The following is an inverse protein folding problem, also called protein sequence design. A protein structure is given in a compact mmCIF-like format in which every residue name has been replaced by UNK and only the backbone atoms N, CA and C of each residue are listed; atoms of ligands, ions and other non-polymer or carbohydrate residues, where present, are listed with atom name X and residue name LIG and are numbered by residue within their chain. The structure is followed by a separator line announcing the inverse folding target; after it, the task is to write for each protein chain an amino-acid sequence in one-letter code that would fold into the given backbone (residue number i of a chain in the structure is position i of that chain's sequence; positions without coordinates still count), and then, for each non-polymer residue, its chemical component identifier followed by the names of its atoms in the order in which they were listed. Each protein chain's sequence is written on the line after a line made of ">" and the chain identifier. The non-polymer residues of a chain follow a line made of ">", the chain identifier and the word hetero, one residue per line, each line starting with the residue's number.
data_IF_265379775356
#
_entry.id   IF_265379775356
#
_cell.length_a   1.000
_cell.length_b   1.000
_cell.length_c   1.000
_cell.angle_alpha   90.00
_cell.angle_beta   90.00
_cell.angle_gamma   90.00
#
_symmetry.space_group_name_H-M   'P 1'
#
loop_
_entity.id
_entity.type
_entity.pdbx_description
1 polymer ?
#
# COMPACT_ATOMS: atom_id res chain seq x y z
N UNK A 1 10.28 -35.03 12.93
CA UNK A 1 10.20 -34.79 11.06
C UNK A 1 10.08 -33.16 11.30
N UNK A 2 11.66 -33.07 11.06
CA UNK A 2 12.19 -31.90 11.69
C UNK A 2 13.24 -31.22 10.42
N UNK A 3 12.66 -30.99 8.91
CA UNK A 3 13.25 -30.67 8.04
C UNK A 3 12.71 -30.39 6.87
N UNK A 4 12.46 -28.84 7.09
CA UNK A 4 12.00 -28.30 6.01
C UNK A 4 12.19 -26.72 5.93
N UNK A 5 12.02 -26.14 7.16
CA UNK A 5 12.05 -25.11 7.40
C UNK A 5 13.70 -24.41 7.31
N UNK A 6 14.47 -25.25 8.38
CA UNK A 6 16.04 -24.67 7.91
C UNK A 6 16.35 -24.49 6.40
N UNK A 7 16.40 -25.39 5.51
CA UNK A 7 16.84 -25.22 4.28
C UNK A 7 16.74 -23.90 3.46
N UNK A 8 15.25 -23.59 3.74
CA UNK A 8 14.93 -22.31 3.01
C UNK A 8 15.08 -20.98 4.17
N UNK A 9 15.27 -21.05 5.30
CA UNK A 9 16.48 -20.15 5.94
C UNK A 9 17.84 -19.82 5.15
N UNK A 10 18.38 -21.10 5.20
CA UNK A 10 20.06 -20.82 4.80
C UNK A 10 19.56 -20.50 3.47
N UNK A 11 18.87 -20.88 2.34
CA UNK A 11 18.83 -20.32 0.62
C UNK A 11 18.76 -18.92 1.17
N UNK A 12 17.63 -18.46 1.44
CA UNK A 12 17.68 -16.60 1.61
C UNK A 12 18.67 -16.29 2.28
N UNK A 13 19.17 -16.75 3.44
CA UNK A 13 20.29 -15.87 4.02
C UNK A 13 21.86 -16.40 3.21
N UNK A 14 21.48 -17.30 2.26
CA UNK A 14 22.69 -17.52 1.62
C UNK A 14 23.24 -16.13 0.38
N UNK A 15 24.23 -16.12 0.70
CA UNK A 15 25.45 -14.91 -0.44
C UNK A 15 25.10 -14.48 -1.72
N UNK A 16 24.80 -15.97 -2.08
CA UNK A 16 24.51 -15.93 -3.52
C UNK A 16 23.16 -15.12 -3.61
N UNK A 17 21.69 -15.87 -2.88
CA UNK A 17 20.60 -15.50 -3.48
C UNK A 17 20.82 -14.15 -3.15
N UNK A 18 21.01 -13.49 -1.70
CA UNK A 18 21.10 -12.23 -1.14
C UNK A 18 21.64 -11.53 -2.20
N UNK A 19 22.84 -11.78 -3.11
CA UNK A 19 23.52 -11.01 -4.69
C UNK A 19 22.46 -11.42 -5.88
N UNK A 20 22.09 -12.26 -6.28
CA UNK A 20 21.12 -13.06 -7.05
C UNK A 20 19.34 -12.13 -7.13
N UNK A 21 19.09 -12.08 -6.09
CA UNK A 21 17.42 -11.57 -6.15
C UNK A 21 17.56 -10.34 -5.45
N UNK A 22 18.15 -9.98 -3.69
CA UNK A 22 17.78 -8.80 -2.88
C UNK A 22 18.56 -7.90 -3.77
N UNK A 23 19.79 -7.89 -3.94
CA UNK A 23 21.04 -6.86 -4.32
C UNK A 23 20.06 -5.93 -5.63
N UNK A 24 19.76 -6.88 -6.58
CA UNK A 24 18.48 -6.12 -7.96
C UNK A 24 17.29 -5.37 -7.72
N UNK A 25 16.73 -6.25 -6.31
CA UNK A 25 15.35 -5.68 -6.14
C UNK A 25 15.98 -4.77 -5.31
N UNK A 26 16.40 -4.05 -4.57
CA UNK A 26 17.14 -2.83 -3.56
C UNK A 26 17.78 -2.02 -4.84
N UNK A 27 18.39 -2.29 -5.56
CA UNK A 27 18.93 -1.36 -7.06
C UNK A 27 17.81 -0.59 -7.51
N UNK A 28 16.62 -1.58 -8.37
CA UNK A 28 15.45 -1.25 -8.83
C UNK A 28 14.85 -0.60 -8.27
N UNK A 29 14.59 -0.74 -6.70
CA UNK A 29 13.91 0.52 -5.75
C UNK A 29 14.27 1.54 -5.32
N UNK A 30 15.98 1.86 -5.82
CA UNK A 30 16.53 2.59 -5.11
C UNK A 30 16.87 3.92 -6.19
N UNK A 31 17.09 2.98 -7.72
CA UNK A 31 16.17 3.57 -9.37
C UNK A 31 15.49 4.49 -9.04
N UNK A 32 14.07 3.91 -9.07
CA UNK A 32 12.91 4.47 -8.38
C UNK A 32 12.59 5.25 -7.41
N UNK A 33 13.67 5.70 -6.76
CA UNK A 33 13.50 6.60 -5.51
C UNK A 33 14.52 7.81 -6.47
N UNK A 34 15.59 7.88 -6.78
CA UNK A 34 15.87 8.47 -7.67
C UNK A 34 15.54 9.54 -8.76
N UNK A 35 14.24 8.56 -9.22
CA UNK A 35 13.84 9.60 -10.33
C UNK A 35 13.56 10.59 -10.08
N UNK A 36 13.50 11.56 -11.14
CA UNK A 36 12.90 13.13 -10.81
C UNK A 36 11.60 13.41 -11.20
N UNK A 37 10.96 14.40 -10.44
CA UNK A 37 9.84 14.50 -10.49
C UNK A 37 8.66 13.52 -9.91
N UNK A 38 7.23 13.37 -10.37
CA UNK A 38 6.07 12.97 -9.31
C UNK A 38 6.28 11.88 -9.07
N UNK A 39 6.96 10.79 -9.53
CA UNK A 39 6.92 9.14 -9.76
C UNK A 39 8.16 9.22 -8.32
N UNK A 40 9.09 9.22 -8.93
CA UNK A 40 9.93 9.47 -7.42
C UNK A 40 9.78 10.17 -6.34
N UNK A 41 9.16 11.66 -6.43
CA UNK A 41 8.64 12.09 -5.31
C UNK A 41 7.55 11.13 -4.41
N UNK A 42 6.98 10.10 -4.84
CA UNK A 42 5.83 9.34 -4.40
C UNK A 42 6.26 8.11 -3.88
N UNK A 43 7.04 7.55 -4.66
CA UNK A 43 8.49 6.64 -4.18
C UNK A 43 8.78 7.07 -2.85
N UNK A 44 9.50 8.04 -2.76
CA UNK A 44 10.03 8.64 -1.23
C UNK A 44 9.19 8.98 -0.42
N UNK A 45 7.62 9.10 -0.53
CA UNK A 45 6.34 9.71 0.54
C UNK A 45 6.02 8.43 0.82
N UNK A 46 6.04 7.14 -0.15
CA UNK A 46 5.57 5.80 0.25
C UNK A 46 6.97 5.54 1.40
N UNK A 47 8.21 5.67 1.40
CA UNK A 47 9.47 4.70 2.33
C UNK A 47 9.42 5.31 3.06
N UNK A 48 9.13 6.99 3.45
CA UNK A 48 9.04 7.88 4.35
C UNK A 48 8.64 7.38 5.66
N UNK A 49 7.05 7.12 5.98
CA UNK A 49 6.35 6.13 6.74
C UNK A 49 7.07 4.86 6.79
N UNK A 50 8.28 4.48 6.59
CA UNK A 50 8.32 3.02 6.92
C UNK A 50 9.71 2.98 7.98
N UNK A 51 10.54 4.52 7.57
CA UNK A 51 11.75 5.32 8.46
C UNK A 51 11.05 5.69 10.08
N UNK A 52 9.90 5.96 10.23
CA UNK A 52 9.30 6.60 11.29
C UNK A 52 8.91 5.42 11.87
N UNK A 53 8.44 4.22 11.69
CA UNK A 53 8.22 2.85 12.50
C UNK A 53 9.52 2.28 13.13
N UNK A 54 9.26 2.06 14.21
CA UNK A 54 10.50 1.22 14.98
C UNK A 54 10.30 -0.28 14.53
N UNK A 55 9.22 -0.67 14.36
CA UNK A 55 8.70 -2.09 13.65
C UNK A 55 8.45 -2.12 11.72
N UNK A 56 8.58 -3.21 11.30
CA UNK A 56 8.61 -2.97 9.71
C UNK A 56 6.59 -2.55 9.25
N UNK A 57 6.45 -2.22 8.65
CA UNK A 57 4.98 -2.04 8.19
C UNK A 57 4.48 -2.89 7.58
N UNK A 58 3.19 -3.55 8.35
CA UNK A 58 2.69 -4.61 8.14
C UNK A 58 1.26 -4.38 7.01
N UNK A 59 0.56 -3.35 7.57
CA UNK A 59 -0.72 -2.56 7.09
C UNK A 59 -1.21 -1.07 7.36
N UNK A 60 -1.68 -0.87 6.89
CA UNK A 60 -1.82 0.52 6.86
C UNK A 60 -3.14 0.87 5.84
N UNK A 61 -3.79 1.69 6.81
CA UNK A 61 -5.10 2.78 6.52
C UNK A 61 -5.51 4.22 6.72
N UNK A 62 -5.15 4.87 5.55
CA UNK A 62 -5.31 6.17 5.19
C UNK A 62 -6.87 6.79 5.18
N UNK A 63 -7.23 7.41 6.36
CA UNK A 63 -8.17 8.17 6.57
C UNK A 63 -8.40 9.36 6.42
N UNK A 64 -9.41 10.53 6.19
CA UNK A 64 -9.21 11.35 6.00
C UNK A 64 -9.17 12.29 7.27
N UNK A 65 -9.51 11.39 8.71
CA UNK A 65 -8.99 11.89 10.00
C UNK A 65 -7.98 11.20 10.97
N UNK A 66 -8.04 9.93 10.34
CA UNK A 66 -7.14 8.83 11.18
C UNK A 66 -6.60 8.19 10.34
N UNK A 67 -5.36 7.43 10.53
CA UNK A 67 -4.44 7.00 9.82
C UNK A 67 -4.13 5.92 10.66
N UNK A 68 -3.94 4.52 10.51
CA UNK A 68 -3.73 3.36 11.16
C UNK A 68 -2.76 2.67 10.60
N UNK A 69 -2.10 2.03 11.61
CA UNK A 69 -0.78 1.98 11.09
C UNK A 69 -0.42 0.12 11.30
N UNK A 70 -0.08 -1.19 10.97
CA UNK A 70 0.18 -2.30 12.03
C UNK A 70 1.49 -2.81 11.75
N UNK A 71 1.97 -3.05 12.93
CA UNK A 71 3.55 -3.40 13.04
C UNK A 71 3.64 -4.97 12.48
N UNK A 72 4.73 -5.40 11.59
CA UNK A 72 5.25 -6.79 11.51
C UNK A 72 6.43 -6.68 12.68
N UNK A 73 7.00 -8.31 11.96
CA UNK A 73 5.99 -9.19 11.13
C UNK A 73 4.53 -9.93 11.77
N UNK A 74 3.97 -10.49 10.83
CA UNK A 74 2.66 -10.99 11.63
C UNK A 74 3.26 -11.82 12.52
N UNK A 75 2.48 -12.79 13.41
CA UNK A 75 2.93 -14.02 14.29
C UNK A 75 1.27 -14.54 13.61
N UNK A 76 1.75 -15.55 12.97
CA UNK A 76 0.53 -16.86 12.93
C UNK A 76 0.31 -17.70 13.67
N UNK A 77 -0.87 -17.79 14.22
CA UNK A 77 -1.53 -18.76 14.89
C UNK A 77 -2.72 -19.18 14.38
N UNK A 78 -3.30 -20.63 14.25
CA UNK A 78 -4.46 -21.28 13.53
C UNK A 78 -4.95 -20.75 12.43
N UNK A 79 -3.89 -20.53 11.41
CA UNK A 79 -3.95 -19.50 10.04
C UNK A 79 -4.32 -18.04 10.01
N UNK A 80 -4.46 -17.51 11.29
CA UNK A 80 -4.55 -16.24 11.61
C UNK A 80 -3.66 -14.95 11.84
N UNK A 81 -2.95 -14.28 10.79
CA UNK A 81 -2.16 -13.11 11.40
C UNK A 81 -2.82 -11.92 12.33
N UNK A 82 -1.57 -11.96 13.44
CA UNK A 82 -1.73 -10.77 14.43
C UNK A 82 -0.38 -9.84 14.28
N UNK A 83 -1.24 -9.17 13.72
CA UNK A 83 0.03 -7.72 13.82
C UNK A 83 0.95 -7.40 15.56
N UNK A 84 1.95 -7.13 15.62
CA UNK A 84 2.39 -7.57 16.58
C UNK A 84 2.34 -5.57 17.48
N UNK A 85 1.79 -4.97 17.02
CA UNK A 85 0.92 -4.08 17.78
C UNK A 85 0.34 -2.98 16.14
N UNK A 86 0.25 -1.91 16.34
CA UNK A 86 0.12 -0.61 15.77
C UNK A 86 0.13 0.67 16.44
N UNK A 87 -0.66 1.66 15.41
CA UNK A 87 -0.77 3.23 16.04
C UNK A 87 -2.15 3.97 15.34
N UNK A 88 -2.82 4.20 15.93
CA UNK A 88 -3.96 5.28 15.52
C UNK A 88 -3.16 6.72 15.63
N UNK A 89 -3.01 7.41 14.48
CA UNK A 89 -2.74 8.72 14.21
C UNK A 89 -3.78 10.20 13.78
N UNK A 90 -3.83 10.76 14.51
CA UNK A 90 -4.46 11.60 14.35
C UNK A 90 -3.82 13.36 14.09
N UNK A 91 -3.34 14.01 13.14
CA UNK A 91 -2.70 15.09 13.14
C UNK A 91 -1.25 14.99 13.94
N UNK A 92 -1.65 15.66 15.06
CA UNK A 92 0.03 15.46 16.14
C UNK A 92 -0.41 14.27 17.01
N UNK A 93 -1.36 13.90 17.11
CA UNK A 93 -1.74 12.74 18.00
C UNK A 93 -1.45 11.73 17.55
N UNK A 94 -1.37 10.28 18.48
CA UNK A 94 -1.46 8.74 18.44
C UNK A 94 -1.60 8.31 19.50
N UNK A 95 -2.31 7.30 19.16
CA UNK A 95 -2.47 6.07 20.30
C UNK A 95 -1.64 4.63 19.70
N UNK A 96 -1.02 4.01 20.42
CA UNK A 96 -0.36 2.65 20.84
C UNK A 96 -1.95 1.87 20.43
N UNK A 97 -1.53 0.41 20.23
CA UNK A 97 -2.76 -0.14 20.28
C UNK A 97 -1.66 -1.72 20.59
N UNK A 98 -2.19 -2.54 21.08
CA UNK A 98 -1.67 -3.88 21.61
C UNK A 98 -1.24 -4.61 20.39
N UNK A 99 -1.19 -5.97 20.32
CA UNK A 99 -1.18 -7.22 19.09
C UNK A 99 -2.89 -7.22 19.12
N UNK A 100 -3.82 -7.42 19.81
CA UNK A 100 -4.69 -8.07 20.05
C UNK A 100 -5.99 -6.97 19.76
N UNK A 101 -5.95 -5.91 20.06
CA UNK A 101 -6.51 -4.77 19.57
C UNK A 101 -6.16 -4.38 17.79
N UNK A 102 -4.72 -4.40 17.26
CA UNK A 102 -4.63 -4.30 16.00
C UNK A 102 -5.20 -5.20 15.53
N UNK A 103 -5.00 -6.18 15.83
CA UNK A 103 -6.01 -7.86 14.50
C UNK A 103 -7.18 -7.30 14.82
N UNK A 104 -8.00 -6.84 15.78
CA UNK A 104 -9.34 -6.59 15.60
C UNK A 104 -9.95 -5.71 15.06
N UNK A 105 -8.92 -4.50 15.01
CA UNK A 105 -9.61 -3.28 14.04
C UNK A 105 -8.57 -3.28 12.47
N UNK A 106 -7.59 -4.09 12.84
CA UNK A 106 -7.06 -4.35 11.09
C UNK A 106 -8.20 -5.41 10.55
N UNK A 107 -8.64 -6.25 11.09
CA UNK A 107 -9.99 -7.31 10.54
C UNK A 107 -10.96 -6.29 10.00
N UNK A 108 -11.65 -5.58 11.50
CA UNK A 108 -12.63 -3.91 10.93
C UNK A 108 -12.23 -3.61 9.25
N UNK A 109 -11.47 -2.88 9.50
CA UNK A 109 -11.04 -2.03 8.30
C UNK A 109 -10.66 -2.67 7.07
N UNK A 110 -10.17 -3.85 7.43
CA UNK A 110 -10.32 -5.03 5.89
C UNK A 110 -11.67 -5.35 4.93
N UNK A 111 -12.84 -5.51 6.56
CA UNK A 111 -13.85 -5.75 6.18
C UNK A 111 -14.56 -4.58 5.30
N UNK A 112 -14.34 -3.66 6.64
CA UNK A 112 -14.84 -2.23 5.85
C UNK A 112 -14.67 -1.94 3.82
N UNK A 113 -13.51 -2.24 3.94
CA UNK A 113 -12.54 -1.93 2.69
C UNK A 113 -13.18 -2.72 1.56
N UNK A 114 -13.37 -3.99 1.82
CA UNK A 114 -13.98 -5.21 0.73
C UNK A 114 -15.45 -4.55 0.63
N UNK A 115 -16.46 -4.78 1.95
CA UNK A 115 -17.68 -3.98 1.60
C UNK A 115 -18.01 -3.04 0.76
N UNK A 116 -17.27 -1.96 1.25
CA UNK A 116 -17.26 -0.47 0.21
C UNK A 116 -17.05 -0.78 -1.33
N UNK A 117 -15.97 -1.85 -1.47
CA UNK A 117 -15.57 -1.59 -3.00
C UNK A 117 -16.92 -3.17 -3.45
N UNK A 118 -17.54 -4.05 -2.56
CA UNK A 118 -18.47 -4.38 -3.31
C UNK A 118 -19.47 -3.81 -3.82
N UNK A 119 -20.20 -2.78 -2.81
CA UNK A 119 -21.21 -2.15 -3.38
C UNK A 119 -20.57 -0.72 -4.03
N UNK A 120 -19.70 -0.33 -4.67
CA UNK A 120 -19.28 0.38 -5.39
C UNK A 120 -19.16 -0.37 -6.91
N UNK A 121 -18.91 -1.72 -6.88
CA UNK A 121 -18.84 -2.49 -8.39
C UNK A 121 -20.10 -3.09 -8.40
N UNK A 122 -21.55 -3.10 -7.39
CA UNK A 122 -22.18 -3.33 -7.67
C UNK A 122 -22.98 -2.70 -8.92
N UNK A 123 -23.22 -3.07 -9.64
CA UNK A 123 -23.76 -2.48 -11.09
C UNK A 123 -23.16 -2.21 -12.24
N UNK A 124 -22.20 -1.87 -11.93
CA UNK A 124 -20.76 -1.46 -12.78
C UNK A 124 -19.55 -2.80 -13.50
N UNK A 125 -20.28 -2.79 -14.60
CA UNK A 125 -19.22 -3.92 -15.46
C UNK A 125 -17.90 -3.72 -15.09
N UNK A 126 -17.15 -4.31 -14.50
CA UNK A 126 -15.50 -4.46 -14.45
C UNK A 126 -15.01 -5.59 -14.86
N UNK A 127 -14.13 -4.89 -15.91
CA UNK A 127 -12.96 -6.21 -16.49
C UNK A 127 -12.01 -6.54 -15.75
N UNK A 128 -12.07 -7.54 -14.94
CA UNK A 128 -10.86 -7.99 -14.28
C UNK A 128 -9.21 -8.91 -14.98
N UNK A 129 -8.37 -8.31 -14.99
CA UNK A 129 -7.08 -8.62 -16.06
C UNK A 129 -6.29 -9.56 -15.22
N UNK A 130 -5.69 -10.39 -15.67
CA UNK A 130 -4.56 -11.21 -15.17
C UNK A 130 -3.48 -10.60 -14.39
N UNK A 131 -3.48 -10.77 -13.11
CA UNK A 131 -1.98 -9.73 -12.65
C UNK A 131 -0.88 -10.42 -13.01
N UNK A 132 -0.37 -9.97 -14.09
CA UNK A 132 0.95 -9.87 -14.59
C UNK A 132 2.14 -9.20 -14.35
N UNK A 133 3.67 -9.19 -13.70
CA UNK A 133 4.45 -8.81 -12.96
C UNK A 133 4.81 -6.90 -13.50
N UNK A 134 4.31 -7.17 -14.87
CA UNK A 134 4.21 -5.71 -15.70
C UNK A 134 2.89 -5.48 -15.87
N UNK A 135 2.17 -4.60 -15.86
CA UNK A 135 0.78 -3.85 -16.23
C UNK A 135 0.96 -3.27 -17.26
N UNK A 136 0.38 -3.77 -18.48
CA UNK A 136 0.06 -3.14 -19.80
C UNK A 136 0.33 -1.62 -19.88
N UNK A 137 0.53 -0.98 -19.58
CA UNK A 137 0.61 0.21 -20.07
C UNK A 137 1.58 0.98 -20.98
N UNK A 138 1.37 0.55 -22.62
CA UNK A 138 2.01 1.26 -23.32
C UNK A 138 2.01 2.78 -23.65
N UNK A 139 2.80 3.46 -23.79
CA UNK A 139 2.81 4.58 -23.49
C UNK A 139 2.64 5.69 -22.29
N UNK A 140 3.18 5.48 -21.02
CA UNK A 140 2.38 5.90 -19.84
C UNK A 140 2.71 7.11 -19.98
N UNK A 141 3.09 7.89 -20.65
CA UNK A 141 2.80 9.44 -20.51
C UNK A 141 2.41 10.18 -21.42
N UNK A 142 1.44 9.74 -22.51
CA UNK A 142 0.47 10.07 -22.79
C UNK A 142 -0.95 9.42 -22.24
N UNK A 143 -0.88 8.48 -21.78
CA UNK A 143 -2.04 8.26 -20.50
C UNK A 143 -1.73 8.68 -19.36
N UNK A 144 -1.08 9.30 -19.24
CA UNK A 144 -1.16 10.27 -17.78
C UNK A 144 -1.79 11.80 -17.85
N UNK A 145 -1.01 12.28 -19.32
CA UNK A 145 -1.61 13.68 -20.23
C UNK A 145 -2.60 13.43 -19.84
N UNK A 146 -3.66 12.18 -20.51
CA UNK A 146 -4.85 12.61 -20.86
C UNK A 146 -5.87 11.88 -19.59
N UNK A 147 -5.54 11.57 -18.53
CA UNK A 147 -6.51 11.35 -16.88
C UNK A 147 -5.64 12.70 -16.19
N UNK A 148 -4.85 13.61 -16.65
CA UNK A 148 -5.12 14.51 -16.12
C UNK A 148 -5.96 15.56 -16.30
N UNK A 149 -5.54 15.72 -17.84
CA UNK A 149 -6.94 16.40 -18.67
C UNK A 149 -8.34 16.15 -18.42
N UNK A 150 -9.26 14.72 -18.32
CA UNK A 150 -9.83 14.64 -17.77
C UNK A 150 -10.36 15.10 -16.44
N UNK A 151 -9.11 15.17 -15.52
CA UNK A 151 -9.55 15.56 -13.84
C UNK A 151 -9.43 16.66 -14.04
N UNK A 152 -8.97 17.67 -14.92
CA UNK A 152 -9.11 19.21 -15.07
C UNK A 152 -10.54 19.23 -15.75
N UNK A 153 -11.06 18.34 -16.21
CA UNK A 153 -12.51 18.98 -16.91
C UNK A 153 -13.27 18.29 -15.77
N UNK A 154 -13.61 17.26 -15.36
CA UNK A 154 -14.37 17.15 -14.21
C UNK A 154 -14.27 18.52 -13.28
N UNK A 155 -13.20 19.00 -12.49
CA UNK A 155 -13.01 19.97 -11.71
C UNK A 155 -13.77 21.05 -12.45
N UNK A 156 -13.48 21.33 -13.10
CA UNK A 156 -14.25 22.85 -14.43
C UNK A 156 -15.60 22.36 -14.61
N UNK A 157 -16.35 21.91 -14.66
CA UNK A 157 -17.11 20.83 -14.64
C UNK A 157 -18.69 21.21 -13.57
N UNK A 158 -17.78 20.84 -12.18
CA UNK A 158 -18.52 21.23 -10.63
C UNK A 158 -18.02 22.67 -10.67
N UNK A 159 -16.82 23.08 -10.91
CA UNK A 159 -16.45 24.63 -10.78
C UNK A 159 -17.82 25.12 -11.24
N UNK A 160 -18.40 25.43 -12.59
CA UNK A 160 -19.23 25.87 -13.34
C UNK A 160 -20.71 25.81 -12.83
N UNK A 161 -20.67 24.50 -12.22
CA UNK A 161 -22.44 24.12 -12.00
C UNK A 161 -22.04 25.03 -10.55
N UNK A 162 -21.38 25.37 -9.71
CA UNK A 162 -21.81 25.53 -8.33
C UNK A 162 -21.63 27.43 -8.73
N UNK A 163 -21.37 28.35 -9.74
CA UNK A 163 -21.69 29.24 -10.35
C UNK A 163 -23.07 30.05 -10.62
N UNK A 164 -23.81 28.80 -11.31
CA UNK A 164 -24.96 29.26 -11.47
C UNK A 164 -25.92 29.36 -10.39
N UNK A 165 -25.80 28.91 -9.14
CA UNK A 165 -26.46 29.18 -8.26
C UNK A 165 -26.73 30.41 -7.22
N UNK A 166 -26.09 31.52 -7.42
CA UNK A 166 -25.93 32.62 -6.88
C UNK A 166 -26.44 33.66 -7.72
#
# INVERSE_FOLDING_TARGET
>A
MTYRRDLFHEIVASADFQAAMVGPMIDDFVQKMKRPGADGATYRAFIEDWLYLQRPLFDRFKGVRYNVQFEGPPLIIDQREYPLGGYIERQLEWAKLDPIEARELRQRLRGAVDGIVDDWIGGRPMQYLPSIAQKPFKDRAAVDAADHAAIRDFVASRNSRTGDDQ
#
